data_IF_210241332006
#
_entry.id   IF_210241332006
#
_cell.length_a   1.000
_cell.length_b   1.000
_cell.length_c   1.000
_cell.angle_alpha   90.00
_cell.angle_beta   90.00
_cell.angle_gamma   90.00
#
_symmetry.space_group_name_H-M   'P 1'
#
loop_
_entity.id
_entity.type
_entity.pdbx_description
1 polymer ?
#
# COMPACT_ATOMS: atom_id res chain seq x y z
N UNK A 1 72.14 -26.35 -13.69
CA UNK A 1 71.59 -25.27 -14.47
C UNK A 1 70.06 -25.40 -14.73
N UNK A 2 69.31 -24.55 -14.79
CA UNK A 2 67.88 -24.40 -14.49
C UNK A 2 67.28 -23.77 -16.14
N UNK A 3 66.52 -24.78 -16.17
CA UNK A 3 65.52 -24.35 -17.44
C UNK A 3 64.02 -24.92 -17.52
N UNK A 4 63.35 -25.10 -17.01
CA UNK A 4 61.57 -24.60 -16.98
C UNK A 4 60.94 -25.42 -18.04
N UNK A 5 60.30 -26.29 -17.59
CA UNK A 5 59.30 -26.83 -18.70
C UNK A 5 57.28 -26.01 -18.65
N UNK A 6 57.46 -25.29 -19.52
CA UNK A 6 55.78 -24.42 -19.20
C UNK A 6 55.33 -23.68 -20.72
N UNK A 7 54.87 -24.89 -21.53
CA UNK A 7 54.18 -24.69 -22.20
C UNK A 7 52.93 -25.52 -22.75
N UNK A 8 52.51 -26.61 -21.98
CA UNK A 8 50.89 -27.21 -21.77
C UNK A 8 50.14 -26.93 -20.98
N UNK A 9 50.56 -26.16 -19.37
CA UNK A 9 49.45 -25.65 -19.13
C UNK A 9 48.26 -24.17 -19.48
N UNK A 10 49.09 -23.61 -20.55
CA UNK A 10 48.11 -22.45 -20.89
C UNK A 10 46.97 -23.13 -21.55
N UNK A 11 47.22 -23.97 -22.81
CA UNK A 11 45.26 -24.50 -23.58
C UNK A 11 44.26 -25.56 -22.44
N UNK A 12 44.97 -25.37 -21.82
CA UNK A 12 44.17 -26.85 -20.10
C UNK A 12 43.67 -25.59 -19.56
N UNK A 13 44.28 -24.45 -19.07
CA UNK A 13 44.09 -23.34 -18.22
C UNK A 13 42.86 -22.13 -19.10
N UNK A 14 43.18 -22.45 -20.30
CA UNK A 14 42.24 -21.23 -21.51
C UNK A 14 41.06 -22.47 -21.50
N UNK A 15 40.85 -23.48 -21.60
CA UNK A 15 39.55 -24.74 -21.42
C UNK A 15 38.51 -24.36 -20.23
N UNK A 16 39.58 -24.33 -19.01
CA UNK A 16 39.10 -24.89 -18.01
C UNK A 16 38.04 -23.00 -17.64
N UNK A 17 39.34 -21.89 -18.02
CA UNK A 17 38.66 -20.35 -17.85
C UNK A 17 37.07 -20.44 -18.70
N UNK A 18 37.36 -21.21 -20.09
CA UNK A 18 36.18 -21.22 -21.05
C UNK A 18 34.85 -21.62 -20.39
N UNK A 19 34.94 -22.77 -19.62
CA UNK A 19 34.17 -23.60 -18.83
C UNK A 19 33.81 -22.71 -17.63
N UNK A 20 34.37 -22.24 -16.99
CA UNK A 20 34.21 -21.77 -15.58
C UNK A 20 33.22 -19.93 -16.31
N UNK A 21 33.76 -19.87 -17.08
CA UNK A 21 32.85 -18.62 -17.80
C UNK A 21 31.88 -19.01 -18.64
N UNK A 22 31.61 -19.81 -18.61
CA UNK A 22 30.21 -20.35 -19.58
C UNK A 22 29.14 -20.64 -18.10
N UNK A 23 29.69 -21.55 -17.08
CA UNK A 23 28.90 -21.62 -16.25
C UNK A 23 28.40 -20.68 -15.17
N UNK A 24 29.53 -19.41 -15.28
CA UNK A 24 28.71 -18.34 -14.26
C UNK A 24 27.91 -17.82 -15.60
N UNK A 25 27.88 -17.29 -16.38
CA UNK A 25 27.15 -16.65 -17.73
C UNK A 25 25.75 -17.46 -16.88
N UNK A 26 26.10 -18.81 -17.23
CA UNK A 26 24.45 -19.36 -17.49
C UNK A 26 23.89 -19.25 -16.29
N UNK A 27 24.78 -19.52 -14.85
CA UNK A 27 23.92 -19.26 -13.78
C UNK A 27 23.63 -17.33 -13.28
N UNK A 28 24.12 -16.53 -13.87
CA UNK A 28 23.95 -15.17 -13.96
C UNK A 28 22.44 -14.74 -14.92
N UNK A 29 22.36 -15.92 -16.20
CA UNK A 29 21.08 -15.50 -16.73
C UNK A 29 19.76 -16.19 -16.16
N UNK A 30 20.27 -17.16 -15.31
CA UNK A 30 18.79 -17.66 -14.62
C UNK A 30 18.45 -17.29 -13.31
N UNK A 31 19.61 -16.46 -12.29
CA UNK A 31 19.60 -16.08 -11.40
C UNK A 31 19.53 -14.27 -11.26
N UNK A 32 19.68 -13.84 -12.26
CA UNK A 32 19.39 -12.23 -12.14
C UNK A 32 17.93 -12.04 -12.32
N UNK A 33 17.17 -12.70 -13.46
CA UNK A 33 15.78 -12.30 -13.72
C UNK A 33 14.97 -12.80 -12.60
N UNK A 34 15.45 -13.88 -11.73
CA UNK A 34 14.49 -14.38 -10.16
C UNK A 34 14.86 -13.49 -9.13
N UNK A 35 15.95 -12.91 -9.44
CA UNK A 35 16.12 -12.21 -8.47
C UNK A 35 15.44 -10.66 -8.54
N UNK A 36 14.83 -10.39 -9.85
CA UNK A 36 14.07 -9.02 -9.79
C UNK A 36 12.50 -9.66 -9.44
N UNK A 37 12.48 -10.59 -10.27
CA UNK A 37 10.94 -11.10 -9.97
C UNK A 37 10.72 -11.04 -8.22
N UNK A 38 11.14 -11.65 -7.26
CA UNK A 38 11.07 -11.40 -5.97
C UNK A 38 11.30 -10.24 -5.57
N UNK A 39 12.19 -9.20 -5.70
CA UNK A 39 12.03 -7.70 -5.42
C UNK A 39 10.48 -7.51 -6.13
N UNK A 40 10.39 -7.50 -7.53
CA UNK A 40 8.55 -7.42 -7.39
C UNK A 40 7.30 -7.96 -7.42
N UNK A 41 7.60 -9.06 -6.89
CA UNK A 41 6.68 -9.72 -5.96
C UNK A 41 7.04 -8.96 -4.40
N UNK A 42 7.66 -8.67 -3.71
CA UNK A 42 7.61 -7.66 -2.16
C UNK A 42 7.14 -6.86 -2.88
N UNK A 43 7.37 -5.88 -3.82
CA UNK A 43 6.71 -4.48 -3.89
C UNK A 43 5.23 -5.04 -4.41
N UNK A 44 4.95 -5.86 -4.61
CA UNK A 44 3.15 -6.33 -4.87
C UNK A 44 2.51 -6.70 -3.84
N UNK A 45 3.26 -7.56 -3.09
CA UNK A 45 3.10 -7.72 -1.55
C UNK A 45 2.71 -6.71 -0.78
N UNK A 46 3.36 -5.48 -0.85
CA UNK A 46 3.22 -3.85 -0.04
C UNK A 46 2.23 -3.30 -0.57
N UNK A 47 2.09 -3.20 -1.87
CA UNK A 47 1.06 -2.63 -2.33
C UNK A 47 -0.17 -3.05 -2.03
N UNK A 48 -0.78 -4.58 -2.61
CA UNK A 48 -1.64 -5.22 -1.63
C UNK A 48 -2.35 -4.66 -0.43
N UNK A 49 -1.16 -5.12 0.53
CA UNK A 49 -1.37 -5.07 2.17
C UNK A 49 -2.05 -3.95 2.41
N UNK A 50 -1.50 -2.61 1.48
CA UNK A 50 -1.87 -1.14 2.24
C UNK A 50 -3.86 -1.35 1.37
N UNK A 51 -3.73 -2.21 0.22
CA UNK A 51 -4.76 -1.73 -0.22
C UNK A 51 -6.20 -2.29 0.96
N UNK A 52 -5.65 -3.63 1.10
CA UNK A 52 -6.35 -4.66 1.78
C UNK A 52 -6.84 -3.85 3.56
N UNK A 53 -6.08 -3.23 3.70
CA UNK A 53 -6.21 -2.59 4.88
C UNK A 53 -6.79 -1.01 4.94
N UNK A 54 -6.70 -0.49 3.58
CA UNK A 54 -7.75 0.56 3.59
C UNK A 54 -9.10 0.05 3.55
N UNK A 55 -9.10 -0.97 2.60
CA UNK A 55 -10.76 -1.56 2.26
C UNK A 55 -10.87 -1.79 3.95
N UNK A 56 -10.54 -2.80 5.16
CA UNK A 56 -10.60 -2.86 6.21
C UNK A 56 -11.00 -1.82 7.02
N UNK A 57 -10.66 -0.79 7.05
CA UNK A 57 -10.82 0.70 7.61
C UNK A 57 -12.11 0.56 7.50
N UNK A 58 -12.55 0.78 5.61
CA UNK A 58 -13.31 1.07 5.17
C UNK A 58 -15.00 0.37 5.36
N UNK A 59 -14.71 -0.86 5.84
CA UNK A 59 -15.51 -2.36 6.14
C UNK A 59 -15.63 -1.57 7.36
N UNK A 60 -15.20 -1.38 8.72
CA UNK A 60 -15.30 -1.29 10.10
C UNK A 60 -15.98 0.11 10.12
N UNK A 61 -15.60 0.96 9.28
CA UNK A 61 -16.86 2.32 9.21
C UNK A 61 -17.78 2.01 8.79
N UNK A 62 -18.26 1.25 7.74
CA UNK A 62 -19.64 1.24 6.90
C UNK A 62 -20.77 0.17 8.30
N UNK A 63 -19.85 -0.57 9.11
CA UNK A 63 -20.30 -1.35 10.15
C UNK A 63 -20.73 -0.35 10.96
N UNK A 64 -19.56 0.27 11.51
CA UNK A 64 -20.20 1.29 12.62
C UNK A 64 -21.23 2.17 12.41
N UNK A 65 -21.18 2.71 11.30
CA UNK A 65 -22.79 3.36 10.44
C UNK A 65 -23.78 2.26 10.32
N UNK A 66 -24.14 1.40 9.98
CA UNK A 66 -24.76 0.10 9.89
C UNK A 66 -25.36 0.17 11.77
N UNK A 67 -24.59 0.14 12.30
CA UNK A 67 -24.79 -0.13 14.08
C UNK A 67 -25.56 1.01 14.72
N UNK A 68 -25.38 2.22 14.65
CA UNK A 68 -25.38 3.39 14.81
C UNK A 68 -26.65 3.50 14.44
N UNK A 69 -27.45 3.01 13.44
CA UNK A 69 -28.66 3.43 12.35
C UNK A 69 -29.96 2.50 12.92
N UNK A 70 -29.02 0.98 13.40
CA UNK A 70 -29.78 0.45 14.15
C UNK A 70 -30.06 0.61 15.91
N UNK A 71 -29.38 2.03 16.15
CA UNK A 71 -29.53 2.23 17.65
C UNK A 71 -28.12 1.17 18.17
N UNK A 72 -27.60 0.79 17.87
CA UNK A 72 -26.66 0.14 18.64
C UNK A 72 -25.35 0.51 18.81
N UNK A 73 -25.42 1.74 19.55
CA UNK A 73 -24.51 3.14 19.94
C UNK A 73 -23.50 2.13 20.49
N UNK A 74 -23.28 1.48 21.27
CA UNK A 74 -21.65 0.84 21.74
C UNK A 74 -20.81 0.42 20.87
N UNK A 75 -21.73 -0.58 20.25
CA UNK A 75 -21.07 -1.13 19.19
C UNK A 75 -20.38 -0.64 18.28
N UNK A 76 -21.04 0.59 17.46
CA UNK A 76 -20.69 1.60 16.83
C UNK A 76 -19.24 2.22 17.45
N UNK A 77 -19.38 2.46 18.64
CA UNK A 77 -18.67 3.18 19.37
C UNK A 77 -17.28 2.22 20.00
N UNK A 78 -17.00 1.18 19.77
CA UNK A 78 -16.19 -0.19 19.69
C UNK A 78 -15.51 -0.34 18.58
N UNK A 79 -16.31 -0.39 17.39
CA UNK A 79 -16.18 -0.48 16.03
C UNK A 79 -15.02 0.57 15.64
N UNK A 80 -15.65 2.05 16.18
CA UNK A 80 -14.92 3.16 15.99
C UNK A 80 -13.81 3.58 16.67
N UNK A 81 -13.35 2.90 17.60
CA UNK A 81 -12.42 2.79 18.27
C UNK A 81 -10.90 1.72 17.73
N UNK A 82 -11.46 0.83 16.62
CA UNK A 82 -10.81 0.10 16.58
C UNK A 82 -10.41 0.95 14.98
N UNK A 83 -11.54 1.60 14.03
CA UNK A 83 -10.79 2.57 13.14
C UNK A 83 -10.16 3.91 13.71
N UNK A 84 -9.83 4.88 14.38
CA UNK A 84 -9.35 5.22 14.95
C UNK A 84 -7.91 4.74 15.04
N UNK A 85 -7.81 3.59 15.99
CA UNK A 85 -6.71 2.93 16.36
C UNK A 85 -6.01 2.36 14.87
N UNK A 86 -6.23 2.18 13.92
CA UNK A 86 -5.63 1.95 12.80
C UNK A 86 -5.28 3.33 11.49
N UNK A 87 -6.08 3.89 11.77
CA UNK A 87 -5.62 5.43 11.12
C UNK A 87 -4.59 6.02 11.80
N UNK A 88 -4.52 5.95 13.12
CA UNK A 88 -3.65 6.50 13.99
C UNK A 88 -2.08 5.63 13.69
N UNK A 89 -2.13 4.95 14.05
CA UNK A 89 -1.13 3.62 12.80
C UNK A 89 -0.38 3.96 11.78
N UNK A 90 -1.36 3.99 10.54
CA UNK A 90 -0.54 4.56 9.83
C UNK A 90 -0.41 5.57 9.29
N UNK A 91 -0.80 6.83 10.38
CA UNK A 91 -0.17 8.32 10.23
C UNK A 91 1.39 8.38 9.77
N UNK A 92 2.12 7.33 10.36
CA UNK A 92 3.13 7.34 10.90
C UNK A 92 3.77 6.70 9.68
N UNK A 93 3.56 5.91 8.94
CA UNK A 93 3.65 5.36 7.84
C UNK A 93 3.23 5.93 6.13
N UNK A 94 2.08 6.78 6.51
CA UNK A 94 2.00 7.57 4.81
C UNK A 94 3.23 8.28 4.70
N UNK A 95 3.87 8.44 3.76
CA UNK A 95 5.20 9.09 3.20
C UNK A 95 4.70 10.46 2.56
N UNK A 96 3.42 10.15 1.79
CA UNK A 96 2.74 11.74 0.99
C UNK A 96 2.32 12.88 2.51
N UNK A 97 2.75 13.65 2.16
CA UNK A 97 1.84 14.75 3.07
C UNK A 97 0.42 15.14 2.49
N UNK A 98 -0.16 15.33 1.60
CA UNK A 98 -1.40 15.72 1.31
C UNK A 98 -2.20 14.39 2.00
N UNK A 99 -1.78 13.06 1.73
CA UNK A 99 -2.73 11.99 1.93
C UNK A 99 -2.37 11.87 3.59
N UNK A 100 -1.37 12.31 4.61
CA UNK A 100 -1.39 12.55 5.71
C UNK A 100 -2.53 13.57 6.54
N UNK A 101 -2.40 14.62 5.71
CA UNK A 101 -3.28 15.47 5.92
C UNK A 101 -4.90 15.21 6.17
N UNK A 102 -4.99 14.14 5.34
CA UNK A 102 -6.36 13.68 5.37
C UNK A 102 -6.74 12.96 6.26
N UNK A 103 -6.14 12.00 6.50
CA UNK A 103 -5.67 10.95 7.97
C UNK A 103 -5.93 11.93 9.17
N UNK A 104 -5.55 13.27 9.03
CA UNK A 104 -4.90 13.85 10.55
C UNK A 104 -6.21 14.77 10.49
N UNK A 105 -7.16 15.55 9.33
CA UNK A 105 -8.72 15.62 9.28
C UNK A 105 -10.15 14.61 9.51
N UNK A 106 -9.51 13.62 9.58
CA UNK A 106 -10.33 12.24 10.06
C UNK A 106 -9.96 12.27 11.68
N UNK A 107 -8.69 11.56 12.18
CA UNK A 107 -8.22 11.67 13.19
C UNK A 107 -8.77 12.82 14.14
N UNK A 108 -9.09 14.25 13.95
CA UNK A 108 -9.34 15.06 14.53
C UNK A 108 -11.12 15.37 14.72
N UNK A 109 -11.88 14.30 14.06
CA UNK A 109 -13.53 14.18 14.01
C UNK A 109 -13.29 12.87 15.49
N UNK A 110 -12.13 12.36 16.00
CA UNK A 110 -12.43 10.95 17.25
C UNK A 110 -12.93 11.18 18.21
N UNK A 111 -13.04 12.80 19.36
CA UNK A 111 -13.36 12.59 20.42
C UNK A 111 -14.71 12.92 20.20
N UNK A 112 -15.12 13.86 18.86
CA UNK A 112 -16.89 14.51 18.88
C UNK A 112 -17.10 12.83 18.38
N UNK A 113 -16.83 12.42 18.04
CA UNK A 113 -17.92 11.10 17.41
C UNK A 113 -18.02 9.90 18.17
N UNK A 114 -16.48 9.68 19.42
CA UNK A 114 -16.70 8.67 20.73
C UNK A 114 -17.35 9.33 21.34
N UNK A 115 -17.30 10.60 21.86
CA UNK A 115 -18.64 11.32 22.68
C UNK A 115 -20.28 10.92 22.41
N UNK A 116 -20.40 11.65 20.80
CA UNK A 116 -21.79 11.31 20.26
C UNK A 116 -22.36 9.72 20.76
N UNK A 117 -21.61 8.70 20.10
CA UNK A 117 -21.91 7.43 20.31
C UNK A 117 -22.08 6.89 22.10
N UNK A 118 -20.85 7.63 22.54
CA UNK A 118 -20.84 7.14 24.07
C UNK A 118 -22.22 7.62 24.92
N UNK A 119 -22.90 8.72 24.29
CA UNK A 119 -24.09 9.70 24.99
C UNK A 119 -25.30 8.68 24.35
N UNK A 120 -25.43 8.02 23.39
CA UNK A 120 -26.30 6.69 22.29
C UNK A 120 -27.00 8.49 21.37
N UNK A 121 -26.03 9.53 21.38
CA UNK A 121 -26.91 10.68 20.82
C UNK A 121 -27.07 10.54 18.97
N UNK A 122 -28.23 10.59 18.77
CA UNK A 122 -28.97 10.16 17.37
C UNK A 122 -27.85 10.59 15.75
N UNK A 123 -27.08 12.20 16.71
CA UNK A 123 -26.49 13.09 15.92
C UNK A 123 -25.34 12.44 15.39
N UNK A 124 -25.00 11.36 16.02
CA UNK A 124 -23.74 10.13 15.68
C UNK A 124 -24.12 9.89 14.41
N UNK A 125 -25.33 9.34 13.59
CA UNK A 125 -25.23 8.97 12.65
C UNK A 125 -24.44 9.71 11.28
N UNK A 126 -25.52 10.93 11.33
CA UNK A 126 -25.09 12.05 10.61
C UNK A 126 -23.33 12.15 10.51
N UNK A 127 -22.98 12.39 11.79
CA UNK A 127 -22.00 12.69 11.60
C UNK A 127 -21.03 11.25 11.36
N UNK A 128 -20.94 10.06 11.71
CA UNK A 128 -20.05 9.15 11.27
C UNK A 128 -20.79 8.89 9.05
N UNK A 129 -21.82 8.88 8.88
CA UNK A 129 -21.85 9.56 7.13
C UNK A 129 -21.13 10.04 6.48
N UNK A 130 -21.09 11.61 7.47
CA UNK A 130 -20.01 12.52 6.71
C UNK A 130 -18.61 12.08 6.53
N UNK A 131 -17.90 11.61 7.97
CA UNK A 131 -17.02 11.20 7.85
C UNK A 131 -16.67 9.79 7.02
N UNK A 132 -17.64 8.85 6.91
CA UNK A 132 -17.65 7.56 5.54
C UNK A 132 -17.32 8.50 4.07
N UNK A 133 -18.10 9.77 3.97
CA UNK A 133 -17.94 9.93 2.48
C UNK A 133 -16.50 10.82 2.46
N UNK A 134 -15.76 11.39 3.48
CA UNK A 134 -14.72 12.24 3.62
C UNK A 134 -13.66 10.88 3.53
N UNK A 135 -13.87 10.54 4.22
CA UNK A 135 -13.14 8.33 3.99
C UNK A 135 -12.57 8.48 2.67
N UNK A 136 -14.27 8.18 1.93
CA UNK A 136 -14.22 7.47 0.58
C UNK A 136 -13.46 8.45 -0.27
N UNK A 137 -13.72 10.03 -0.56
CA UNK A 137 -13.51 10.93 -1.18
C UNK A 137 -11.42 10.71 -1.07
N UNK A 138 -11.16 10.35 0.37
CA UNK A 138 -9.57 10.86 0.33
C UNK A 138 -9.08 9.64 -0.10
N UNK A 139 -9.49 8.43 -0.03
CA UNK A 139 -8.72 6.98 0.06
C UNK A 139 -9.53 6.56 -1.65
N UNK A 140 -10.38 7.15 -2.44
CA UNK A 140 -10.76 6.43 -3.36
C UNK A 140 -10.83 7.58 -4.85
N UNK A 141 -10.97 8.98 -4.29
CA UNK A 141 -10.81 9.58 -5.51
C UNK A 141 -9.74 10.28 -6.16
N UNK A 142 -8.68 9.66 -5.95
CA UNK A 142 -7.50 9.59 -6.86
C UNK A 142 -7.36 9.21 -8.13
N UNK A 143 -8.31 8.37 -8.50
CA UNK A 143 -8.91 7.77 -9.42
C UNK A 143 -9.58 8.54 -10.58
N UNK A 144 -10.11 9.94 -9.79
CA UNK A 144 -11.57 10.62 -10.71
C UNK A 144 -10.50 11.58 -11.57
N UNK A 145 -9.32 11.93 -10.99
CA UNK A 145 -8.35 13.22 -11.44
C UNK A 145 -7.83 13.20 -12.50
N UNK A 146 -8.30 12.02 -13.65
CA UNK A 146 -7.41 11.92 -15.08
C UNK A 146 -8.48 12.96 -15.68
N UNK A 147 -8.18 14.67 -16.02
CA UNK A 147 -8.76 14.87 -17.03
C UNK A 147 -8.95 14.12 -18.38
N UNK A 148 -10.56 14.22 -18.57
CA UNK A 148 -10.25 13.60 -19.98
C UNK A 148 -9.79 14.54 -21.23
N UNK A 149 -8.71 13.45 -21.63
CA UNK A 149 -7.74 13.73 -22.44
C UNK A 149 -8.51 15.10 -23.53
N UNK A 150 -7.93 16.07 -23.71
CA UNK A 150 -8.60 16.87 -24.24
C UNK A 150 -8.87 16.46 -25.82
N UNK A 151 -10.04 16.34 -26.27
CA UNK A 151 -10.26 16.42 -27.42
C UNK A 151 -9.22 17.37 -28.97
N UNK A 152 -8.56 17.00 -29.62
CA UNK A 152 -8.16 17.96 -30.53
C UNK A 152 -9.11 18.29 -31.44
N UNK A 153 -9.86 19.88 -30.82
CA UNK A 153 -10.89 20.30 -32.06
C UNK A 153 -10.47 20.55 -33.76
N UNK A 154 -11.28 19.58 -33.97
CA UNK A 154 -11.23 20.01 -35.60
C UNK A 154 -11.34 21.80 -36.35
N UNK A 155 -10.34 22.02 -36.80
CA UNK A 155 -10.93 23.68 -37.03
C UNK A 155 -11.67 23.83 -38.39
N UNK A 156 -12.53 25.05 -39.02
CA UNK A 156 -13.52 24.74 -39.18
C UNK A 156 -12.92 24.85 -40.63
#
# INVERSE_FOLDING_TARGET
MNGKPRSLSRSRATRIGLLVAALTISFLLGFVPQWRRAQSLEDRIEEMASDLAILDVEARLGAALAESQRANYERARQLMVGVFSELQSRRGQVANPARRAEIDALLGQRDEIITLLSRAAPESVSRLNLMYTAFFAAFHSEGAASPPAATPSSPP
#
